data_IF_189231536690
#
_entry.id   IF_189231536690
#
_cell.length_a   1.000
_cell.length_b   1.000
_cell.length_c   1.000
_cell.angle_alpha   90.00
_cell.angle_beta   90.00
_cell.angle_gamma   90.00
#
_symmetry.space_group_name_H-M   'P 1'
#
loop_
_entity.id
_entity.type
_entity.pdbx_description
1 polymer ?
#
# COMPACT_ATOMS: atom_id res chain seq x y z
N UNK A 1 -0.12 -9.55 7.31
CA UNK A 1 -1.04 -9.26 6.13
C UNK A 1 -0.75 -9.77 5.12
N UNK A 2 0.17 -11.02 5.31
CA UNK A 2 0.58 -11.38 3.55
C UNK A 2 0.60 -12.12 3.10
N UNK A 3 -1.08 -13.00 3.28
CA UNK A 3 -1.43 -13.53 1.62
C UNK A 3 -2.93 -12.36 0.95
N UNK A 4 -2.39 -11.99 0.43
CA UNK A 4 -3.33 -10.94 -0.30
C UNK A 4 -4.45 -12.00 -1.15
N UNK A 5 -4.12 -12.99 -1.54
CA UNK A 5 -5.20 -13.87 -1.85
C UNK A 5 -6.24 -14.01 -1.35
N UNK A 6 -6.08 -14.30 0.24
CA UNK A 6 -7.08 -14.26 1.08
C UNK A 6 -8.07 -13.11 1.60
N UNK A 7 -7.16 -11.92 1.64
CA UNK A 7 -7.62 -10.29 1.60
C UNK A 7 -8.64 -10.55 0.33
N UNK A 8 -8.56 -11.00 -0.87
CA UNK A 8 -8.97 -10.63 -2.32
C UNK A 8 -10.42 -11.14 -2.14
N UNK A 9 -10.24 -12.61 -1.59
CA UNK A 9 -11.58 -13.20 -1.20
C UNK A 9 -12.50 -12.35 -0.46
N UNK A 10 -12.16 -11.77 0.46
CA UNK A 10 -12.98 -11.08 1.54
C UNK A 10 -13.21 -9.89 0.59
N UNK A 11 -12.62 -9.25 0.36
CA UNK A 11 -13.19 -7.98 -0.82
C UNK A 11 -14.11 -8.84 -1.90
N UNK A 12 -14.07 -9.68 -2.59
CA UNK A 12 -14.93 -9.81 -3.45
C UNK A 12 -16.14 -10.83 -2.85
N UNK A 13 -16.16 -11.63 -2.06
CA UNK A 13 -17.54 -11.79 -0.62
C UNK A 13 -18.13 -10.75 -0.04
N UNK A 14 -17.27 -9.23 0.34
CA UNK A 14 -17.77 -8.04 0.97
C UNK A 14 -17.71 -7.06 0.16
N UNK A 15 -19.00 -6.46 -0.35
CA UNK A 15 -18.70 -5.07 -1.27
C UNK A 15 -18.58 -3.87 -0.59
N UNK A 16 -18.66 -3.54 1.00
CA UNK A 16 -18.18 -2.62 1.70
C UNK A 16 -16.85 -2.89 2.19
N UNK A 17 -16.39 -3.73 2.28
CA UNK A 17 -15.14 -3.99 2.62
C UNK A 17 -13.96 -3.15 1.77
N UNK A 18 -13.63 -1.78 3.18
CA UNK A 18 -12.29 -1.15 2.62
C UNK A 18 -11.07 -1.76 3.12
N UNK A 19 -9.87 -1.61 2.35
CA UNK A 19 -8.48 -2.09 3.04
C UNK A 19 -7.65 -1.00 3.18
N UNK A 20 -6.78 -0.40 4.18
CA UNK A 20 -5.76 0.21 3.82
C UNK A 20 -4.19 -0.21 3.88
N UNK A 21 -3.32 0.40 3.42
CA UNK A 21 -2.00 0.03 3.59
C UNK A 21 -0.98 0.23 4.96
N UNK A 22 -1.60 0.85 5.59
CA UNK A 22 -0.85 1.21 7.22
C UNK A 22 -0.01 0.19 7.58
N UNK A 23 1.38 0.42 7.85
CA UNK A 23 2.14 -0.51 8.43
C UNK A 23 2.23 -1.67 7.91
N UNK A 24 2.09 -1.88 6.48
CA UNK A 24 2.24 -2.88 5.51
C UNK A 24 2.95 -3.09 4.69
N UNK A 25 4.30 -2.03 4.21
CA UNK A 25 5.32 -2.24 3.43
C UNK A 25 6.35 -2.83 3.66
N UNK A 26 6.91 -3.55 4.62
CA UNK A 26 7.63 -4.34 4.93
C UNK A 26 6.87 -5.99 4.60
N UNK A 27 6.02 -6.81 4.17
CA UNK A 27 4.69 -7.25 3.93
C UNK A 27 4.76 -7.06 2.60
N UNK A 28 4.20 -6.01 1.99
CA UNK A 28 3.54 -6.25 0.82
C UNK A 28 4.76 -5.85 0.06
N UNK A 29 6.10 -4.96 0.08
CA UNK A 29 7.24 -5.11 -0.68
C UNK A 29 8.28 -6.23 -1.08
N UNK A 30 8.07 -7.25 -0.16
CA UNK A 30 8.12 -8.72 -0.43
C UNK A 30 7.79 -9.81 -1.54
N UNK A 31 6.63 -8.93 -2.03
CA UNK A 31 5.74 -9.81 -3.19
C UNK A 31 5.27 -8.67 -4.32
N UNK A 32 6.20 -8.12 -4.50
CA UNK A 32 6.37 -7.01 -5.17
C UNK A 32 4.78 -7.28 -6.34
N UNK A 33 5.31 -8.35 -7.42
CA UNK A 33 4.06 -8.80 -8.72
C UNK A 33 3.42 -9.20 -7.74
N UNK A 34 2.73 -9.61 -6.99
CA UNK A 34 1.59 -10.04 -6.11
C UNK A 34 0.56 -8.75 -5.63
N UNK A 35 1.34 -7.67 -5.49
CA UNK A 35 1.12 -7.01 -4.57
C UNK A 35 0.63 -5.89 -5.71
N UNK A 36 1.40 -5.63 -6.92
CA UNK A 36 0.97 -4.94 -7.44
C UNK A 36 -0.19 -5.46 -8.80
N UNK A 37 -0.78 -6.59 -8.76
CA UNK A 37 -1.74 -7.52 -9.34
C UNK A 37 -2.91 -6.95 -8.28
N UNK A 38 -2.45 -7.56 -7.22
CA UNK A 38 -3.73 -7.15 -6.19
C UNK A 38 -4.24 -5.60 -5.95
N UNK A 39 -3.45 -4.62 -5.97
CA UNK A 39 -3.55 -3.48 -6.22
C UNK A 39 -4.37 -2.62 -7.25
N UNK A 40 -4.22 -2.82 -8.50
CA UNK A 40 -4.91 -2.82 -9.61
C UNK A 40 -5.68 -3.77 -10.05
N UNK A 41 -6.16 -5.15 -8.93
CA UNK A 41 -7.23 -5.77 -9.27
C UNK A 41 -8.68 -4.86 -8.26
N UNK A 42 -8.14 -4.53 -7.47
CA UNK A 42 -8.49 -3.87 -5.93
C UNK A 42 -8.39 -2.27 -6.18
N UNK A 43 -8.35 -1.33 -6.94
CA UNK A 43 -7.79 -0.34 -7.02
C UNK A 43 -9.11 0.58 -6.49
N UNK A 44 -10.39 0.22 -6.62
CA UNK A 44 -11.22 0.36 -6.13
C UNK A 44 -11.88 0.73 -4.33
N UNK A 45 -10.76 -0.14 -3.74
CA UNK A 45 -11.59 -0.83 -2.79
C UNK A 45 -9.74 -0.50 -1.65
N UNK A 46 -8.77 0.32 -1.82
CA UNK A 46 -7.68 0.25 -0.98
C UNK A 46 -7.82 1.83 -0.75
N UNK A 47 -7.18 2.58 0.38
CA UNK A 47 -7.27 3.94 0.77
C UNK A 47 -5.98 3.57 1.45
N UNK A 48 -5.18 4.66 1.32
CA UNK A 48 -4.11 5.14 1.72
C UNK A 48 -4.09 6.07 3.26
N UNK A 49 -2.86 4.86 4.30
CA UNK A 49 -2.75 5.01 5.55
C UNK A 49 -1.53 4.89 5.93
N UNK A 50 -0.51 5.36 6.88
CA UNK A 50 0.85 4.67 7.11
C UNK A 50 0.72 4.05 8.18
N UNK A 51 -0.23 4.50 9.54
CA UNK A 51 -0.37 4.10 10.49
C UNK A 51 0.84 4.42 11.51
N UNK A 52 1.64 5.59 10.99
CA UNK A 52 2.85 6.23 11.95
C UNK A 52 2.71 7.50 11.92
N UNK A 53 3.31 8.45 12.72
CA UNK A 53 3.59 10.08 12.93
C UNK A 53 3.84 10.86 11.50
N UNK A 54 3.65 11.69 11.04
CA UNK A 54 3.76 12.94 10.03
C UNK A 54 5.09 13.21 9.81
N UNK A 55 5.67 11.99 9.93
CA UNK A 55 6.96 12.15 9.44
C UNK A 55 7.15 12.40 8.06
N UNK A 56 8.21 12.83 7.24
CA UNK A 56 8.36 13.07 5.67
C UNK A 56 8.98 12.07 5.53
N UNK A 57 9.65 11.40 5.87
CA UNK A 57 10.65 9.54 5.73
C UNK A 57 9.69 8.94 5.23
N UNK A 58 8.43 8.69 6.45
CA UNK A 58 7.74 7.79 6.27
C UNK A 58 6.93 7.99 4.64
N UNK A 59 6.27 9.07 4.61
CA UNK A 59 5.75 9.50 3.33
C UNK A 59 6.84 8.66 1.98
N UNK A 60 7.78 9.43 2.27
CA UNK A 60 8.58 8.99 1.22
C UNK A 60 8.84 7.70 0.95
N UNK A 61 8.98 6.56 1.42
CA UNK A 61 9.13 5.41 1.71
C UNK A 61 8.01 5.06 1.08
N UNK A 62 6.65 5.01 1.42
CA UNK A 62 5.31 4.78 0.85
C UNK A 62 5.04 5.16 -0.60
N UNK A 63 5.70 6.82 -0.93
CA UNK A 63 5.59 7.05 -2.50
C UNK A 63 6.30 6.37 -3.09
N UNK A 64 7.61 5.90 -2.66
CA UNK A 64 8.92 5.48 -3.48
C UNK A 64 8.41 3.58 -3.69
N UNK A 65 7.69 3.27 -2.77
CA UNK A 65 6.98 2.05 -2.91
C UNK A 65 5.89 2.24 -3.88
N UNK A 66 5.09 2.70 -3.94
CA UNK A 66 3.62 2.79 -4.44
C UNK A 66 4.06 3.10 -6.21
N UNK A 67 5.41 4.48 -6.45
CA UNK A 67 5.38 4.94 -7.87
C UNK A 67 6.46 4.52 -8.65
N UNK A 68 7.55 3.61 -7.80
CA UNK A 68 9.02 3.66 -8.58
C UNK A 68 8.58 1.61 -8.74
N UNK A 69 10.07 1.53 -9.41
CA UNK A 69 10.12 0.19 -9.56
C UNK A 69 11.23 0.33 -8.82
N UNK A 70 11.57 1.17 -7.83
CA UNK A 70 13.16 0.53 -7.12
C UNK A 70 13.44 -0.90 -6.50
N UNK A 71 14.40 -1.47 -6.74
CA UNK A 71 15.04 -2.65 -6.42
C UNK A 71 15.60 -2.15 -4.64
N UNK A 72 15.41 -3.50 -3.29
CA UNK A 72 16.10 -3.24 -2.72
C UNK A 72 16.11 -1.86 -1.75
N UNK A 73 15.41 -1.69 -1.37
CA UNK A 73 15.39 -0.37 -0.70
C UNK A 73 15.04 -0.69 0.42
N UNK A 74 15.25 -0.12 2.05
CA UNK A 74 14.86 0.21 3.93
C UNK A 74 13.58 1.04 3.18
N UNK A 75 12.91 0.14 3.94
CA UNK A 75 10.98 0.43 3.92
C UNK A 75 10.78 1.28 5.07
N UNK A 76 12.19 1.26 6.38
CA UNK A 76 12.36 2.16 7.51
C UNK A 76 13.03 3.78 7.35
N UNK A 77 12.48 4.54 8.11
CA UNK A 77 13.49 5.71 8.73
C UNK A 77 14.89 5.23 9.39
N UNK A 78 14.38 3.61 10.01
CA UNK A 78 15.77 3.74 11.10
C UNK A 78 17.07 2.78 10.01
N UNK A 79 18.13 2.81 10.53
CA UNK A 79 18.90 2.11 9.03
C UNK A 79 19.05 0.47 9.40
N UNK A 80 18.62 -0.31 10.20
CA UNK A 80 17.53 -1.50 10.47
C UNK A 80 16.58 -1.13 10.37
N UNK A 81 15.77 -2.03 9.67
CA UNK A 81 14.16 -2.13 9.62
C UNK A 81 13.66 -2.99 10.62
N UNK A 82 12.69 -2.02 11.58
CA UNK A 82 12.12 -2.60 12.46
C UNK A 82 11.59 -3.61 12.46
N UNK A 83 10.41 -4.27 11.53
CA UNK A 83 9.22 -4.95 11.31
C UNK A 83 9.92 -6.46 11.24
N UNK A 84 11.27 -6.23 9.84
CA UNK A 84 11.87 -7.08 9.63
C UNK A 84 13.47 -7.06 9.00
N UNK A 85 14.47 -7.78 9.20
CA UNK A 85 15.27 -7.45 8.75
C UNK A 85 16.08 -7.63 7.07
N UNK A 86 14.62 -7.69 6.45
CA UNK A 86 14.82 -7.21 4.74
C UNK A 86 14.48 -5.51 4.16
N UNK A 87 15.24 -5.44 3.16
CA UNK A 87 14.13 -4.65 2.31
C UNK A 87 13.17 -5.14 0.88
N UNK A 88 13.09 -4.23 0.70
CA UNK A 88 11.62 -4.34 -0.40
C UNK A 88 11.51 -3.84 -1.82
N UNK A 89 10.60 -4.06 -2.69
CA UNK A 89 10.40 -4.06 -3.70
C UNK A 89 9.43 -2.84 -4.26
N UNK A 90 9.57 -1.74 -4.91
CA UNK A 90 8.62 -0.80 -5.47
C UNK A 90 7.64 -1.54 -6.89
N UNK A 91 6.32 -1.47 -6.44
CA UNK A 91 5.33 -1.53 -7.24
C UNK A 91 5.14 -0.68 -8.30
N UNK A 92 5.39 -0.10 -9.10
CA UNK A 92 5.02 1.41 -9.56
C UNK A 92 3.75 1.44 -10.42
N UNK A 93 2.64 1.58 -9.38
CA UNK A 93 1.10 1.52 -9.86
C UNK A 93 0.98 2.58 -10.66
N UNK A 94 0.00 2.40 -12.10
CA UNK A 94 -0.45 3.51 -12.64
C UNK A 94 -0.91 4.71 -12.22
N UNK A 95 -0.67 5.77 -12.78
CA UNK A 95 -1.15 7.04 -11.95
C UNK A 95 -2.81 7.34 -11.41
N UNK A 96 -3.57 6.84 -12.86
CA UNK A 96 -4.73 6.90 -12.52
C UNK A 96 -5.17 5.04 -10.81
N UNK A 97 -4.07 4.60 -10.89
CA UNK A 97 -4.61 3.63 -9.08
C UNK A 97 -4.31 4.33 -8.41
N UNK A 98 -2.54 5.17 -8.18
CA UNK A 98 -2.39 5.88 -7.41
C UNK A 98 -3.34 7.33 -6.94
N UNK A 99 -3.91 7.44 -7.98
CA UNK A 99 -5.14 8.47 -7.80
C UNK A 99 -6.34 7.91 -6.60
N UNK A 100 -6.60 6.54 -7.19
CA UNK A 100 -7.86 6.26 -6.22
C UNK A 100 -7.16 5.68 -4.98
N UNK A 101 -6.38 5.20 -5.18
CA UNK A 101 -5.55 4.78 -3.63
C UNK A 101 -5.10 5.94 -2.83
N UNK A 102 -4.76 6.95 -3.05
CA UNK A 102 -4.09 8.14 -2.13
C UNK A 102 -5.07 9.23 -1.80
N UNK A 103 -6.15 9.06 -3.04
CA UNK A 103 -7.01 10.37 -2.42
C UNK A 103 -8.89 9.79 -2.42
N UNK A 104 -9.11 9.29 -4.11
CA UNK A 104 -10.50 9.41 -4.74
C UNK A 104 -11.12 8.54 -4.01
N UNK A 105 -10.66 7.26 -3.68
CA UNK A 105 -11.36 6.49 -2.78
C UNK A 105 -11.89 6.53 -1.24
N UNK A 106 -10.91 7.44 -1.10
CA UNK A 106 -11.33 7.86 0.40
C UNK A 106 -12.36 9.00 0.63
N UNK A 107 -12.19 10.14 -0.78
CA UNK A 107 -13.30 10.85 -0.61
C UNK A 107 -14.74 10.43 -0.99
N UNK A 108 -14.75 9.40 -1.59
CA UNK A 108 -16.06 8.34 -1.83
C UNK A 108 -16.51 8.06 -0.52
N UNK A 109 -16.12 7.61 0.49
CA UNK A 109 -16.30 7.45 1.78
C UNK A 109 -17.05 8.33 2.74
N UNK A 110 -16.25 9.24 2.38
CA UNK A 110 -16.37 10.43 3.48
C UNK A 110 -17.43 11.62 2.84
N UNK A 111 -18.17 11.40 4.44
CA UNK A 111 -19.71 12.51 4.10
C UNK A 111 -19.64 13.71 3.83
N UNK A 112 -19.97 13.87 2.25
CA UNK A 112 -19.56 15.76 1.56
C UNK A 112 -20.64 16.62 2.57
N UNK A 113 -19.72 17.51 2.70
CA UNK A 113 -20.25 18.84 3.53
C UNK A 113 -22.18 19.26 2.67
#
# INVERSE_FOLDING_TARGET
>A
MENLGWVGRVLDEAPNFYVDLSARLAELGRQPYTTREFFIKYQNRIVFGTDMGMELGVYRNYYRFLETYDEYFNYDTSEVPGQGRWFIYGIKLPAQVLKKVYRENMRRLLPRP
#
